data_IF_077060168582
#
_entry.id   IF_077060168582
#
_cell.length_a   1.000
_cell.length_b   1.000
_cell.length_c   1.000
_cell.angle_alpha   90.00
_cell.angle_beta   90.00
_cell.angle_gamma   90.00
#
_symmetry.space_group_name_H-M   'P 1'
#
loop_
_entity.id
_entity.type
_entity.pdbx_description
1 polymer ?
#
# COMPACT_ATOMS: atom_id res chain seq x y z
N UNK A 1 -35.91 -14.78 27.46
CA UNK A 1 -35.13 -15.84 27.21
C UNK A 1 -33.77 -16.10 27.77
N UNK A 2 -33.58 -16.97 28.50
CA UNK A 2 -32.30 -17.81 29.23
C UNK A 2 -31.55 -17.40 28.02
N UNK A 3 -30.44 -16.84 28.25
CA UNK A 3 -28.92 -16.79 27.54
C UNK A 3 -28.28 -17.57 27.85
N UNK A 4 -28.07 -18.11 29.27
CA UNK A 4 -27.38 -19.07 30.48
C UNK A 4 -27.16 -20.42 29.17
N UNK A 5 -28.45 -20.80 28.99
CA UNK A 5 -28.57 -22.24 28.34
C UNK A 5 -28.50 -22.03 27.19
N UNK A 6 -27.63 -21.21 26.62
CA UNK A 6 -26.79 -21.59 25.14
C UNK A 6 -25.64 -21.92 24.97
N UNK A 7 -25.15 -22.59 24.06
CA UNK A 7 -23.73 -22.90 24.03
C UNK A 7 -23.24 -21.44 23.12
N UNK A 8 -21.72 -21.32 23.81
CA UNK A 8 -20.83 -19.82 23.49
C UNK A 8 -20.92 -19.81 21.58
N UNK A 9 -21.04 -20.91 20.94
CA UNK A 9 -20.61 -21.12 19.66
C UNK A 9 -21.87 -20.92 19.29
N UNK A 10 -22.95 -20.44 19.85
CA UNK A 10 -24.18 -20.38 18.85
C UNK A 10 -24.33 -18.91 19.30
N UNK A 11 -24.05 -18.22 20.59
CA UNK A 11 -24.00 -16.67 20.93
C UNK A 11 -22.93 -16.60 19.84
N UNK A 12 -21.93 -16.40 19.76
CA UNK A 12 -20.73 -15.98 18.92
C UNK A 12 -21.35 -15.69 17.68
N UNK A 13 -22.31 -16.81 16.61
CA UNK A 13 -22.28 -17.05 15.67
C UNK A 13 -24.33 -15.85 15.32
N UNK A 14 -24.85 -15.93 16.14
CA UNK A 14 -25.58 -15.25 16.08
C UNK A 14 -25.14 -13.50 15.86
N UNK A 15 -24.17 -13.25 17.30
CA UNK A 15 -23.56 -12.07 17.38
C UNK A 15 -23.16 -11.13 16.06
N UNK A 16 -21.91 -12.24 15.68
CA UNK A 16 -21.27 -11.94 14.01
C UNK A 16 -22.54 -11.77 13.20
N UNK A 17 -23.27 -11.94 13.10
CA UNK A 17 -24.79 -11.88 12.20
C UNK A 17 -25.55 -10.66 12.98
N UNK A 18 -25.18 -10.35 14.02
CA UNK A 18 -25.41 -9.39 14.35
C UNK A 18 -25.01 -7.46 14.08
N UNK A 19 -26.03 -6.77 14.17
CA UNK A 19 -25.19 -4.99 13.81
C UNK A 19 -24.37 -4.49 15.00
N UNK A 20 -22.99 -4.11 14.61
CA UNK A 20 -22.18 -3.18 15.54
C UNK A 20 -22.86 -2.49 16.59
N UNK A 21 -24.31 -1.96 16.63
CA UNK A 21 -25.45 -1.65 18.02
C UNK A 21 -25.45 -2.40 18.56
N UNK A 22 -26.37 -3.52 17.95
CA UNK A 22 -27.14 -4.83 19.07
C UNK A 22 -25.54 -5.12 19.39
N UNK A 23 -24.72 -5.56 19.02
CA UNK A 23 -23.55 -6.25 19.71
C UNK A 23 -22.79 -5.33 21.19
N UNK A 24 -23.10 -4.23 20.79
CA UNK A 24 -22.80 -2.82 21.87
C UNK A 24 -23.87 -3.25 23.04
N UNK A 25 -24.95 -3.39 22.71
CA UNK A 25 -25.82 -3.33 23.39
C UNK A 25 -25.86 -4.75 24.59
N UNK A 26 -25.87 -5.60 23.62
CA UNK A 26 -25.56 -7.11 24.06
C UNK A 26 -24.58 -7.01 25.37
N UNK A 27 -23.93 -6.41 24.98
CA UNK A 27 -22.40 -6.58 25.88
C UNK A 27 -22.59 -5.78 27.58
N UNK A 28 -24.01 -5.37 27.38
CA UNK A 28 -24.41 -4.65 28.45
C UNK A 28 -25.08 -5.13 29.29
N UNK A 29 -25.70 -6.16 28.54
CA UNK A 29 -26.92 -6.97 29.10
C UNK A 29 -26.01 -7.68 30.50
N UNK A 30 -24.75 -8.81 29.97
CA UNK A 30 -24.08 -9.35 31.21
C UNK A 30 -22.85 -9.54 30.71
N UNK A 31 -22.48 -10.54 32.09
CA UNK A 31 -20.94 -10.49 32.03
C UNK A 31 -20.09 -11.30 30.94
N UNK A 32 -21.24 -12.38 30.74
CA UNK A 32 -21.30 -13.99 29.97
C UNK A 32 -20.91 -13.42 28.20
N UNK A 33 -22.25 -12.03 28.12
CA UNK A 33 -21.91 -11.76 26.38
C UNK A 33 -20.34 -10.96 26.64
N UNK A 34 -20.41 -10.05 27.48
CA UNK A 34 -19.58 -9.02 27.40
C UNK A 34 -18.00 -9.94 27.12
N UNK A 35 -18.01 -11.12 28.15
CA UNK A 35 -16.08 -11.87 27.73
C UNK A 35 -16.90 -12.73 25.87
N UNK A 36 -17.86 -12.71 25.65
CA UNK A 36 -17.71 -13.53 24.71
C UNK A 36 -17.56 -12.17 23.54
N UNK A 37 -18.20 -11.18 23.54
CA UNK A 37 -17.71 -9.90 22.88
C UNK A 37 -16.38 -9.97 22.56
N UNK A 38 -15.55 -9.54 23.72
CA UNK A 38 -14.03 -8.81 24.31
C UNK A 38 -13.61 -10.28 23.44
N UNK A 39 -13.53 -11.42 24.33
CA UNK A 39 -12.40 -12.49 23.35
C UNK A 39 -12.58 -12.82 21.91
N UNK A 40 -13.89 -12.84 21.43
CA UNK A 40 -14.41 -12.84 19.83
C UNK A 40 -13.93 -11.40 18.87
N UNK A 41 -13.85 -9.94 19.98
CA UNK A 41 -13.70 -9.35 19.34
C UNK A 41 -14.79 -8.70 17.69
N UNK A 42 -16.10 -8.98 18.96
CA UNK A 42 -17.58 -8.72 17.83
C UNK A 42 -17.91 -7.33 18.02
N UNK A 43 -18.97 -6.89 16.61
CA UNK A 43 -19.46 -5.73 16.78
C UNK A 43 -18.51 -4.83 16.51
N UNK A 44 -17.05 -4.69 15.77
CA UNK A 44 -16.44 -4.19 15.51
C UNK A 44 -16.93 -2.90 14.59
N UNK A 45 -16.94 -1.58 14.45
CA UNK A 45 -17.05 -0.26 13.55
C UNK A 45 -16.45 -0.89 12.43
N UNK A 46 -16.84 0.02 11.03
CA UNK A 46 -16.27 -0.25 9.94
C UNK A 46 -15.80 1.14 9.47
N UNK A 47 -14.79 0.70 9.27
CA UNK A 47 -13.61 2.05 9.10
C UNK A 47 -13.33 1.89 7.63
N UNK A 48 -13.46 2.92 7.18
CA UNK A 48 -13.55 3.61 5.65
C UNK A 48 -11.97 3.43 4.67
N UNK A 49 -11.19 4.25 5.98
CA UNK A 49 -9.85 4.72 5.99
C UNK A 49 -9.23 4.49 7.42
N UNK A 50 -8.02 3.54 7.48
CA UNK A 50 -7.38 3.63 8.46
C UNK A 50 -5.88 3.44 8.48
N UNK A 51 -5.35 4.82 8.93
CA UNK A 51 -4.33 5.73 8.67
C UNK A 51 -3.24 5.63 10.07
N UNK A 52 -1.76 5.48 10.12
CA UNK A 52 -0.83 5.36 10.93
C UNK A 52 0.18 5.95 10.51
N UNK A 53 0.68 7.14 11.34
CA UNK A 53 1.72 7.90 10.94
C UNK A 53 2.42 7.99 11.83
N UNK A 54 4.18 7.44 11.78
CA UNK A 54 5.02 7.85 12.81
C UNK A 54 5.76 8.94 12.97
N UNK A 55 5.43 9.84 13.56
CA UNK A 55 6.52 11.28 13.71
C UNK A 55 7.71 11.40 14.94
N UNK A 56 8.51 12.34 14.66
CA UNK A 56 9.47 12.64 15.46
C UNK A 56 8.91 13.73 16.30
N UNK A 57 8.84 14.00 17.73
CA UNK A 57 8.51 14.87 18.92
C UNK A 57 9.96 14.77 19.47
N UNK A 58 10.16 16.40 19.60
CA UNK A 58 11.39 16.91 20.31
C UNK A 58 10.82 16.49 21.89
N UNK A 59 11.43 15.99 23.08
CA UNK A 59 10.91 16.11 24.20
C UNK A 59 11.06 17.16 24.85
N UNK A 60 9.84 17.51 25.30
CA UNK A 60 9.53 19.02 26.09
C UNK A 60 10.28 18.90 27.55
N UNK A 61 11.67 19.29 27.84
CA UNK A 61 11.90 19.07 29.63
C UNK A 61 10.92 20.12 30.18
N UNK A 62 10.26 20.97 29.91
CA UNK A 62 9.36 22.42 30.26
C UNK A 62 8.40 22.07 29.86
N UNK A 63 6.80 22.47 31.13
CA UNK A 63 5.42 22.68 30.56
C UNK A 63 5.41 23.75 29.77
N UNK A 64 3.96 23.71 28.79
CA UNK A 64 3.83 24.59 28.10
C UNK A 64 3.83 25.74 28.13
N UNK A 65 4.06 27.08 27.57
CA UNK A 65 3.86 28.47 28.34
C UNK A 65 5.21 28.86 28.89
N UNK A 66 6.53 28.07 28.95
CA UNK A 66 7.80 28.63 29.60
C UNK A 66 8.95 28.54 28.45
N UNK A 67 9.56 29.75 28.67
CA UNK A 67 10.57 30.14 27.19
C UNK A 67 11.65 29.20 27.85
N UNK A 68 12.00 28.44 26.17
CA UNK A 68 13.39 26.90 26.68
C UNK A 68 14.48 27.75 25.74
N UNK A 69 15.42 27.83 26.78
CA UNK A 69 16.66 29.05 26.38
C UNK A 69 17.54 27.83 25.06
N UNK A 70 17.17 26.15 25.54
CA UNK A 70 17.84 25.77 24.97
C UNK A 70 17.40 24.71 24.51
N UNK A 71 17.46 23.40 22.99
CA UNK A 71 16.98 22.51 22.58
C UNK A 71 17.61 21.49 23.42
N UNK A 72 17.83 21.07 24.27
CA UNK A 72 18.22 19.70 24.70
C UNK A 72 17.12 18.63 25.24
N UNK A 73 16.12 18.57 24.57
CA UNK A 73 15.51 17.22 24.90
C UNK A 73 15.72 16.22 23.86
N UNK A 74 15.87 15.28 24.25
CA UNK A 74 15.76 13.58 23.54
C UNK A 74 14.72 13.73 22.59
N UNK A 75 14.64 13.39 21.24
CA UNK A 75 14.14 12.99 20.33
C UNK A 75 13.29 11.85 20.61
N UNK A 76 12.08 11.70 20.54
CA UNK A 76 10.63 10.36 20.48
C UNK A 76 10.31 10.72 19.43
N UNK A 77 9.88 8.88 19.32
CA UNK A 77 8.82 8.88 18.17
C UNK A 77 7.52 8.50 18.51
N UNK A 78 6.76 9.41 17.90
CA UNK A 78 4.78 9.34 18.09
C UNK A 78 4.39 8.57 17.08
N UNK A 79 3.65 7.42 17.08
CA UNK A 79 2.84 6.87 16.51
C UNK A 79 1.16 7.64 16.36
N UNK A 80 0.95 8.06 15.53
CA UNK A 80 -1.06 8.64 15.51
C UNK A 80 -1.41 7.73 14.72
N UNK A 81 -2.71 7.62 15.03
CA UNK A 81 -3.55 6.45 14.13
C UNK A 81 -4.65 7.09 13.72
N UNK A 82 -5.16 7.53 12.97
CA UNK A 82 -6.53 8.08 12.08
C UNK A 82 -7.20 7.51 11.31
N UNK A 83 -9.23 7.44 11.87
CA UNK A 83 -9.98 6.83 11.27
C UNK A 83 -11.22 7.34 10.32
N UNK A 84 -10.96 6.85 9.80
CA UNK A 84 -12.41 7.75 8.62
C UNK A 84 -13.20 7.06 8.55
N UNK A 85 -14.73 7.57 8.71
CA UNK A 85 -15.88 6.51 8.61
C UNK A 85 -16.66 7.42 7.32
N UNK A 86 -17.67 6.97 6.64
CA UNK A 86 -18.58 7.39 5.60
C UNK A 86 -19.65 8.46 6.39
N UNK A 87 -19.29 9.75 6.01
CA UNK A 87 -19.81 10.89 6.76
C UNK A 87 -19.42 11.13 8.22
N UNK A 88 -18.43 10.62 8.70
CA UNK A 88 -17.68 10.97 10.12
C UNK A 88 -16.06 10.96 10.10
N UNK A 89 -15.93 11.77 10.58
CA UNK A 89 -14.09 11.77 10.79
C UNK A 89 -13.86 11.49 12.25
N UNK A 90 -13.51 10.41 12.92
CA UNK A 90 -12.68 10.26 14.17
C UNK A 90 -11.15 10.17 13.93
N UNK A 91 -10.81 11.35 14.05
CA UNK A 91 -9.25 11.17 14.61
C UNK A 91 -9.51 10.49 16.31
N UNK A 92 -8.49 9.78 16.20
CA UNK A 92 -8.48 8.86 17.79
C UNK A 92 -6.87 9.07 17.67
N UNK A 93 -6.42 10.27 18.56
CA UNK A 93 -5.14 10.17 18.68
C UNK A 93 -4.81 9.40 20.07
N UNK A 94 -3.80 8.59 19.69
CA UNK A 94 -3.41 7.74 20.19
C UNK A 94 -1.97 7.87 20.58
N UNK A 95 -1.22 8.69 21.80
CA UNK A 95 0.19 9.08 21.89
C UNK A 95 0.67 8.00 22.35
N UNK A 96 1.81 7.14 21.48
CA UNK A 96 2.52 5.93 21.65
C UNK A 96 3.70 7.11 22.29
N UNK A 97 4.68 7.09 23.38
CA UNK A 97 5.61 7.96 23.30
C UNK A 97 6.67 6.71 23.30
N UNK A 98 7.28 6.56 22.01
CA UNK A 98 8.93 5.67 21.83
C UNK A 98 9.69 6.24 22.26
N UNK A 99 10.46 5.72 23.27
CA UNK A 99 12.15 5.74 23.23
C UNK A 99 13.19 5.48 21.97
N UNK A 100 14.43 6.01 22.20
CA UNK A 100 14.99 5.44 21.19
C UNK A 100 15.21 4.13 20.34
N UNK A 101 14.71 2.71 21.32
CA UNK A 101 15.22 2.29 21.76
C UNK A 101 14.37 0.59 21.41
N UNK A 102 12.88 0.79 21.12
CA UNK A 102 11.82 0.43 21.85
C UNK A 102 11.35 -0.07 20.20
N UNK A 103 10.77 -1.74 19.87
CA UNK A 103 10.10 -2.41 19.27
C UNK A 103 8.64 -2.47 19.46
N UNK A 104 7.97 -1.46 19.94
CA UNK A 104 6.79 -1.52 20.75
C UNK A 104 5.81 -0.83 20.30
N UNK A 105 6.16 -0.54 19.09
CA UNK A 105 4.82 0.57 18.15
C UNK A 105 3.72 -0.32 17.73
N UNK A 106 3.88 -1.35 17.17
CA UNK A 106 3.09 -2.48 16.61
C UNK A 106 2.48 -3.01 17.12
N UNK A 107 2.10 -2.45 18.55
CA UNK A 107 1.42 -2.90 20.04
C UNK A 107 0.18 -1.85 20.01
N UNK A 108 0.50 -0.71 20.10
CA UNK A 108 -0.81 0.22 19.61
C UNK A 108 -1.23 0.38 18.23
N UNK A 109 -0.78 0.45 16.99
CA UNK A 109 -1.16 -0.44 16.18
C UNK A 109 -2.01 -1.22 15.92
N UNK A 110 -1.63 -2.82 16.71
CA UNK A 110 -2.77 -3.78 16.75
C UNK A 110 -3.88 -3.75 18.00
N UNK A 111 -3.73 -2.63 18.89
CA UNK A 111 -4.79 -2.42 19.90
C UNK A 111 -5.91 -2.00 19.33
N UNK A 112 -5.36 -1.08 18.36
CA UNK A 112 -6.30 -0.13 17.56
C UNK A 112 -7.08 -0.69 16.59
N UNK A 113 -6.35 -1.67 15.71
CA UNK A 113 -6.71 -2.59 14.53
C UNK A 113 -7.59 -3.36 15.15
N UNK A 114 -7.54 -4.45 16.24
CA UNK A 114 -7.92 -5.34 16.85
C UNK A 114 -10.01 -4.43 17.12
N UNK A 115 -10.17 -3.37 17.21
CA UNK A 115 -11.42 -2.30 17.51
C UNK A 115 -11.99 -1.82 16.61
N UNK A 116 -11.58 -2.65 15.02
CA UNK A 116 -12.11 -1.82 13.89
C UNK A 116 -12.43 -3.01 12.90
N UNK A 117 -13.63 -2.64 11.79
CA UNK A 117 -13.38 -3.57 10.74
C UNK A 117 -12.78 -2.94 9.17
N UNK A 118 -11.71 -3.26 8.88
CA UNK A 118 -11.53 -2.40 7.78
C UNK A 118 -11.85 -2.43 6.63
N UNK A 119 -12.12 -1.50 5.80
CA UNK A 119 -12.69 -1.81 4.49
C UNK A 119 -12.28 -0.71 3.00
N UNK A 120 -11.89 -0.07 2.97
CA UNK A 120 -11.37 0.80 1.95
C UNK A 120 -9.82 1.07 1.77
N UNK A 121 -9.13 1.65 2.79
CA UNK A 121 -8.08 2.11 3.07
C UNK A 121 -7.22 1.32 4.07
N UNK A 122 -5.78 0.98 3.83
CA UNK A 122 -4.68 1.04 5.12
C UNK A 122 -3.53 1.59 4.61
N UNK A 123 -3.43 2.29 5.41
CA UNK A 123 -2.30 3.45 5.17
C UNK A 123 -1.16 3.72 6.41
N UNK A 124 0.16 3.16 6.10
CA UNK A 124 1.00 3.46 6.93
C UNK A 124 2.28 4.46 6.35
N UNK A 125 3.20 5.40 7.41
CA UNK A 125 3.88 6.09 6.94
C UNK A 125 4.68 6.30 8.02
N UNK A 126 6.05 6.14 7.81
CA UNK A 126 7.37 6.37 8.97
C UNK A 126 7.34 5.19 9.35
N UNK A 127 6.81 3.82 9.24
CA UNK A 127 6.68 2.95 9.84
C UNK A 127 8.29 1.69 9.40
N UNK A 128 8.88 1.24 10.51
CA UNK A 128 9.49 -0.16 9.53
C UNK A 128 8.64 -1.23 9.82
N UNK A 129 8.14 -1.70 8.96
CA UNK A 129 7.03 -2.86 8.35
C UNK A 129 8.80 -4.25 8.37
N UNK A 130 8.17 -5.13 9.42
CA UNK A 130 8.86 -6.29 9.74
C UNK A 130 8.40 -7.52 9.43
N UNK A 131 8.79 -8.64 10.07
CA UNK A 131 8.25 -9.78 10.54
C UNK A 131 6.92 -9.54 11.50
N UNK A 132 7.21 -9.01 12.71
CA UNK A 132 6.40 -8.65 13.44
C UNK A 132 5.39 -7.95 13.48
N UNK A 133 5.39 -6.86 12.32
CA UNK A 133 4.70 -6.02 11.40
C UNK A 133 3.64 -6.91 10.53
N UNK A 134 3.99 -7.61 10.05
CA UNK A 134 3.23 -8.63 9.17
C UNK A 134 2.73 -9.20 10.21
N UNK A 135 3.10 -9.86 11.04
CA UNK A 135 2.33 -11.62 11.93
C UNK A 135 1.46 -10.51 12.33
N UNK A 136 1.19 -9.09 12.70
CA UNK A 136 0.00 -8.70 13.12
C UNK A 136 -0.74 -8.22 12.52
N UNK A 137 -0.57 -7.66 11.01
CA UNK A 137 -1.55 -7.13 10.23
C UNK A 137 -2.27 -8.50 9.66
N UNK A 138 -1.27 -9.82 9.56
CA UNK A 138 -1.90 -10.93 8.93
C UNK A 138 -2.43 -11.75 10.07
N UNK A 139 -2.78 -11.49 11.52
CA UNK A 139 -3.13 -11.97 12.31
C UNK A 139 -4.86 -12.46 11.71
N UNK A 140 -5.32 -13.42 12.51
CA UNK A 140 -6.79 -14.25 12.45
C UNK A 140 -7.90 -13.29 13.17
N UNK A 141 -7.53 -12.73 13.80
CA UNK A 141 -8.57 -11.09 14.08
C UNK A 141 -8.66 -9.90 13.22
N UNK A 142 -7.55 -9.76 12.32
CA UNK A 142 -7.35 -9.03 11.33
C UNK A 142 -7.74 -9.71 10.29
N UNK A 143 -9.52 -9.29 9.19
CA UNK A 143 -9.65 -9.47 8.34
C UNK A 143 -9.81 -8.11 7.66
N UNK A 144 -8.61 -8.37 6.28
CA UNK A 144 -8.25 -7.13 5.32
C UNK A 144 -9.53 -7.69 3.79
N UNK A 145 -9.81 -8.50 4.23
CA UNK A 145 -10.19 -9.16 2.46
C UNK A 145 -10.92 -8.29 1.96
N UNK A 146 -11.96 -6.94 2.58
CA UNK A 146 -12.62 -5.84 1.95
C UNK A 146 -11.62 -4.27 1.75
N UNK A 147 -10.40 -4.91 1.84
CA UNK A 147 -9.79 -3.40 1.92
C UNK A 147 -9.01 -3.31 0.40
N UNK A 148 -9.06 -2.29 -0.19
CA UNK A 148 -8.62 -2.16 -1.56
C UNK A 148 -7.94 -0.90 -2.42
N UNK A 149 -6.84 -0.75 -1.04
CA UNK A 149 -6.18 0.27 -1.31
C UNK A 149 -5.46 -0.46 0.11
N UNK A 150 -4.02 -0.03 -0.23
CA UNK A 150 -2.70 -0.63 0.81
C UNK A 150 -1.33 0.59 -0.05
N UNK A 151 -1.16 1.49 1.23
CA UNK A 151 -0.55 2.65 1.15
C UNK A 151 0.69 2.54 1.56
N UNK A 152 2.40 2.39 1.66
CA UNK A 152 3.33 2.57 2.66
C UNK A 152 4.36 3.97 1.88
N UNK A 153 4.14 5.12 2.45
CA UNK A 153 5.09 6.06 2.57
C UNK A 153 6.05 6.05 3.69
N UNK A 154 7.02 6.74 3.22
CA UNK A 154 8.63 6.58 4.32
C UNK A 154 8.92 5.36 4.56
N UNK A 155 8.65 3.95 4.28
CA UNK A 155 8.45 2.86 5.44
C UNK A 155 9.70 2.45 4.80
N UNK A 156 10.09 1.55 6.06
CA UNK A 156 11.15 0.65 5.69
C UNK A 156 10.37 -1.09 6.16
N UNK A 157 10.65 -1.20 4.35
CA UNK A 157 9.74 -2.72 4.07
C UNK A 157 11.16 -3.51 4.58
N UNK A 158 10.43 -4.12 5.52
CA UNK A 158 11.40 -5.76 5.44
C UNK A 158 10.85 -7.39 5.16
N UNK A 159 9.62 -6.63 4.40
CA UNK A 159 8.72 -7.76 3.88
C UNK A 159 9.52 -8.89 3.02
N UNK A 160 9.60 -10.07 3.04
CA UNK A 160 9.99 -11.11 1.73
C UNK A 160 8.82 -10.92 0.93
N UNK A 161 9.16 -11.15 -0.33
CA UNK A 161 8.36 -11.28 -1.53
C UNK A 161 7.20 -12.54 -1.62
N UNK A 162 7.30 -13.51 -0.51
CA UNK A 162 6.29 -13.95 -0.03
C UNK A 162 5.38 -13.76 1.01
N UNK A 163 5.79 -12.72 1.76
CA UNK A 163 5.22 -12.43 2.66
C UNK A 163 4.18 -10.91 2.22
N UNK A 164 4.76 -10.25 1.03
CA UNK A 164 4.09 -9.13 0.41
C UNK A 164 2.93 -10.17 -0.59
N UNK A 165 3.15 -10.94 -1.02
CA UNK A 165 2.36 -12.08 -1.63
C UNK A 165 0.87 -12.51 -1.09
N UNK A 166 1.48 -12.87 0.31
CA UNK A 166 0.77 -13.06 1.26
C UNK A 166 -0.26 -12.47 1.50
N UNK A 167 0.09 -11.07 1.92
CA UNK A 167 -0.55 -9.83 2.61
C UNK A 167 -1.50 -9.47 1.34
N UNK A 168 -1.28 -9.55 0.19
CA UNK A 168 -2.04 -8.84 -1.15
C UNK A 168 -3.14 -9.73 -1.33
N UNK A 169 -3.28 -11.06 -1.23
CA UNK A 169 -3.75 -12.06 -1.48
C UNK A 169 -4.83 -12.45 -0.12
N UNK A 170 -4.57 -11.88 0.99
CA UNK A 170 -5.57 -11.35 1.89
C UNK A 170 -6.47 -10.32 1.56
N UNK A 171 -6.31 -9.36 1.07
CA UNK A 171 -6.82 -8.12 0.43
C UNK A 171 -7.75 -8.26 -0.57
N UNK A 172 -9.04 -7.01 -0.70
CA UNK A 172 -9.23 -6.94 -2.43
C UNK A 172 -8.33 -5.95 -3.22
N UNK A 173 -7.01 -5.85 -3.05
CA UNK A 173 -6.52 -4.89 -3.29
C UNK A 173 -6.17 -4.72 -4.48
N UNK A 174 -6.64 -3.18 -5.19
CA UNK A 174 -6.51 -2.79 -6.41
C UNK A 174 -5.64 -1.63 -6.79
N UNK A 175 -5.23 -0.91 -5.75
CA UNK A 175 -4.63 0.39 -5.36
C UNK A 175 -3.52 -0.40 -4.43
N UNK A 176 -2.40 -0.66 -5.33
CA UNK A 176 -0.89 -0.42 -4.42
C UNK A 176 -0.06 0.78 -4.79
N UNK A 177 0.45 1.67 -3.23
CA UNK A 177 1.49 2.69 -3.33
C UNK A 177 2.75 2.71 -2.25
N UNK A 178 3.65 2.75 -3.03
CA UNK A 178 5.33 1.85 -1.91
C UNK A 178 5.88 3.80 -2.41
N UNK A 179 5.48 4.61 -1.44
CA UNK A 179 6.28 5.78 -2.03
C UNK A 179 7.27 6.05 -1.19
N UNK A 180 8.20 6.45 -1.53
CA UNK A 180 9.40 6.70 -0.64
C UNK A 180 10.26 5.84 -0.19
N UNK A 181 9.94 4.68 -0.01
CA UNK A 181 9.84 3.66 0.54
C UNK A 181 11.61 2.99 0.62
N UNK A 182 11.94 2.31 1.65
CA UNK A 182 13.59 1.38 1.51
C UNK A 182 13.29 0.07 1.65
N UNK A 183 13.66 -0.90 0.64
CA UNK A 183 13.24 -2.19 0.32
C UNK A 183 14.18 -2.76 1.36
N UNK A 184 14.54 -3.80 1.79
CA UNK A 184 15.44 -4.60 2.22
C UNK A 184 15.78 -5.41 1.20
N UNK A 185 14.66 -5.70 0.68
CA UNK A 185 14.59 -7.32 -0.26
C UNK A 185 13.86 -6.48 -1.62
N UNK A 186 13.73 -7.79 -3.04
CA UNK A 186 13.29 -7.61 -4.02
C UNK A 186 11.67 -8.21 -3.58
N UNK A 187 10.43 -6.80 -3.11
CA UNK A 187 9.00 -7.46 -2.93
C UNK A 187 8.34 -7.02 -3.95
N UNK A 188 8.99 -7.18 -4.98
CA UNK A 188 7.90 -6.70 -6.23
C UNK A 188 8.20 -7.64 -7.58
N UNK A 189 7.26 -8.66 -7.75
CA UNK A 189 7.27 -9.46 -9.00
C UNK A 189 6.02 -9.57 -9.82
N UNK A 190 6.28 -10.42 -11.03
CA UNK A 190 5.11 -10.59 -11.25
C UNK A 190 4.07 -11.87 -10.91
N UNK A 191 4.75 -12.37 -10.19
CA UNK A 191 3.47 -13.18 -8.99
C UNK A 191 2.96 -11.99 -7.76
N UNK A 192 3.94 -11.44 -7.11
CA UNK A 192 3.29 -10.60 -6.31
C UNK A 192 1.88 -9.72 -7.22
N UNK A 193 2.37 -8.60 -8.31
CA UNK A 193 1.13 -8.06 -9.38
C UNK A 193 0.36 -8.55 -9.53
N UNK A 194 0.61 -9.76 -9.67
CA UNK A 194 -0.75 -10.97 -10.20
C UNK A 194 -1.81 -11.23 -9.27
N UNK A 195 -1.40 -11.27 -8.21
CA UNK A 195 -1.98 -11.67 -6.58
C UNK A 195 -3.47 -10.59 -7.09
N UNK A 196 -2.88 -8.90 -7.49
CA UNK A 196 -4.10 -8.31 -7.08
C UNK A 196 -5.11 -8.34 -8.38
N UNK A 197 -5.72 -9.44 -8.47
CA UNK A 197 -6.53 -9.34 -9.90
C UNK A 197 -7.04 -8.42 -10.76
N UNK A 198 -7.55 -7.36 -10.18
CA UNK A 198 -8.11 -5.77 -11.05
C UNK A 198 -6.97 -4.46 -10.25
N UNK A 199 -5.81 -4.85 -10.96
CA UNK A 199 -5.31 -3.34 -10.30
C UNK A 199 -5.78 -2.40 -11.18
N UNK A 200 -6.34 -1.60 -10.74
CA UNK A 200 -6.34 -0.12 -10.86
C UNK A 200 -5.30 1.48 -10.95
N UNK A 201 -4.31 1.18 -10.10
CA UNK A 201 -3.54 1.76 -9.40
C UNK A 201 -2.48 0.95 -8.85
N UNK A 202 -0.96 1.04 -9.67
CA UNK A 202 0.52 0.53 -9.26
C UNK A 202 1.35 1.67 -9.18
N UNK A 203 1.61 2.17 -7.88
CA UNK A 203 2.44 3.23 -7.61
C UNK A 203 3.77 2.87 -6.97
N UNK A 204 5.29 2.81 -7.68
CA UNK A 204 6.14 2.43 -6.61
C UNK A 204 6.97 3.50 -7.04
N UNK A 205 7.38 3.94 -5.42
CA UNK A 205 8.69 4.70 -5.56
C UNK A 205 9.61 5.47 -5.01
N UNK A 206 10.85 4.21 -4.61
CA UNK A 206 11.49 3.70 -3.75
C UNK A 206 12.08 5.13 -3.89
N UNK A 207 13.19 5.27 -2.31
CA UNK A 207 13.59 6.33 -2.16
C UNK A 207 15.25 6.30 -2.61
N UNK A 208 16.34 5.11 -3.13
CA UNK A 208 16.96 5.24 -4.29
C UNK A 208 16.26 4.61 -5.55
N UNK A 209 17.41 4.65 -6.39
CA UNK A 209 17.32 3.68 -7.85
C UNK A 209 16.70 2.08 -7.42
N UNK A 210 16.26 1.31 -7.71
CA UNK A 210 15.93 0.25 -7.44
C UNK A 210 15.62 -0.73 -8.59
N UNK A 211 16.54 -1.56 -9.04
CA UNK A 211 15.86 -3.06 -9.94
C UNK A 211 14.94 -3.89 -9.72
N UNK A 212 13.95 -3.82 -9.97
CA UNK A 212 12.59 -5.00 -9.92
C UNK A 212 12.91 -6.28 -10.74
N UNK A 213 13.69 -7.12 -10.29
CA UNK A 213 14.27 -8.17 -11.26
C UNK A 213 13.20 -9.11 -11.65
N UNK A 214 11.84 -9.29 -11.05
CA UNK A 214 11.43 -9.82 -11.32
C UNK A 214 9.98 -9.42 -11.97
N UNK A 215 9.98 -7.98 -12.39
CA UNK A 215 9.10 -7.85 -13.21
C UNK A 215 9.36 -7.92 -14.41
N UNK A 216 8.26 -8.24 -15.38
CA UNK A 216 8.76 -8.84 -16.90
C UNK A 216 7.73 -8.44 -17.52
N UNK A 217 7.65 -9.13 -19.03
CA UNK A 217 6.54 -8.54 -19.38
C UNK A 217 5.19 -9.82 -19.77
N UNK A 218 5.65 -10.69 -18.81
CA UNK A 218 4.24 -11.28 -18.34
C UNK A 218 3.26 -10.68 -17.69
N UNK A 219 3.57 -9.50 -16.46
CA UNK A 219 3.09 -8.33 -15.92
C UNK A 219 1.85 -7.76 -17.35
N UNK A 220 2.85 -7.44 -18.26
CA UNK A 220 2.15 -6.41 -19.44
C UNK A 220 1.24 -7.13 -19.89
N UNK A 221 1.27 -8.63 -20.65
CA UNK A 221 0.67 -9.56 -21.08
C UNK A 221 -0.67 -9.11 -19.86
N UNK A 222 -0.38 -9.64 -18.96
CA UNK A 222 -1.59 -9.84 -17.84
C UNK A 222 -2.59 -8.77 -17.83
N UNK A 223 -1.82 -7.10 -17.79
CA UNK A 223 -2.57 -6.19 -17.92
C UNK A 223 -3.46 -5.60 -19.22
N UNK A 224 -2.59 -6.39 -20.55
CA UNK A 224 -3.67 -5.64 -21.76
C UNK A 224 -4.45 -6.69 -22.07
N UNK A 225 -4.97 -7.71 -21.34
CA UNK A 225 -6.25 -7.92 -20.66
C UNK A 225 -7.74 -7.00 -20.45
N UNK A 226 -7.26 -6.26 -19.06
CA UNK A 226 -7.46 -5.46 -18.04
C UNK A 226 -6.84 -4.37 -17.72
N UNK A 227 -6.48 -3.35 -18.21
CA UNK A 227 -5.40 -2.47 -18.12
C UNK A 227 -5.97 -1.58 -16.37
N UNK A 228 -4.62 -1.47 -15.87
CA UNK A 228 -4.54 -0.26 -14.85
C UNK A 228 -4.57 1.30 -15.43
N UNK A 229 -5.75 1.72 -14.45
CA UNK A 229 -5.69 3.41 -14.96
C UNK A 229 -4.57 4.18 -14.81
N UNK A 230 -3.55 3.13 -13.48
CA UNK A 230 -2.45 4.24 -13.33
C UNK A 230 -1.26 3.27 -12.73
N UNK A 231 -0.13 3.14 -13.95
CA UNK A 231 1.31 2.49 -13.47
C UNK A 231 2.38 4.05 -13.21
N UNK A 232 2.99 3.79 -11.77
CA UNK A 232 3.96 4.72 -12.03
C UNK A 232 4.91 4.65 -11.60
N UNK A 233 6.23 4.16 -11.87
CA UNK A 233 7.03 3.02 -11.48
C UNK A 233 8.57 4.28 -11.66
N UNK A 234 8.45 5.17 -10.58
CA UNK A 234 9.67 6.23 -10.78
C UNK A 234 10.78 5.55 -9.84
N UNK A 235 11.57 6.06 -10.39
CA UNK A 235 13.04 5.12 -9.95
C UNK A 235 12.85 3.71 -9.71
N UNK A 236 12.26 3.03 -10.44
CA UNK A 236 12.72 1.94 -10.81
C UNK A 236 12.98 1.18 -11.93
N UNK A 237 13.55 0.02 -12.00
CA UNK A 237 14.36 -0.36 -13.21
C UNK A 237 13.21 -1.45 -12.94
N UNK A 238 13.35 -2.14 -14.64
CA UNK A 238 12.37 -3.58 -14.92
C UNK A 238 12.77 -4.35 -15.70
N UNK A 239 12.45 -5.11 -16.00
CA UNK A 239 12.37 -6.41 -17.37
C UNK A 239 11.49 -6.15 -18.16
N UNK A 240 10.53 -5.24 -17.83
CA UNK A 240 10.20 -4.94 -19.10
C UNK A 240 10.62 -4.52 -20.46
N UNK A 241 10.35 -4.97 -21.72
CA UNK A 241 10.83 -4.75 -22.71
C UNK A 241 9.88 -3.31 -23.55
N UNK A 242 10.71 -3.02 -24.44
CA UNK A 242 9.97 -1.62 -25.02
C UNK A 242 8.48 -2.25 -26.30
N UNK A 243 9.18 -3.90 -26.89
CA UNK A 243 8.02 -4.43 -27.31
C UNK A 243 6.57 -4.73 -26.62
N UNK A 244 7.08 -5.46 -25.59
CA UNK A 244 6.37 -5.89 -24.24
C UNK A 244 5.20 -3.97 -24.38
N UNK A 245 5.74 -3.00 -23.90
CA UNK A 245 4.83 -1.71 -24.24
C UNK A 245 3.92 -1.30 -24.91
N UNK A 246 5.02 -1.68 -26.08
CA UNK A 246 4.23 -1.47 -27.35
C UNK A 246 3.03 -2.09 -27.29
N UNK A 247 3.12 -3.66 -27.13
CA UNK A 247 1.90 -4.83 -27.31
C UNK A 247 0.77 -4.30 -26.50
N UNK A 248 1.15 -4.28 -25.48
CA UNK A 248 0.57 -3.46 -23.70
C UNK A 248 -0.82 -2.35 -25.06
N UNK A 249 0.10 -1.30 -25.20
CA UNK A 249 -0.55 -0.14 -25.58
C UNK A 249 -1.06 -0.31 -26.93
N UNK A 250 -0.85 -0.99 -27.59
CA UNK A 250 -1.83 -1.77 -28.74
C UNK A 250 -3.65 -2.36 -28.71
N UNK A 251 -3.07 -3.09 -27.47
CA UNK A 251 -4.44 -3.68 -27.18
C UNK A 251 -4.98 -2.75 -26.59
N UNK A 252 -4.76 -1.33 -25.94
CA UNK A 252 -5.81 -0.49 -24.92
C UNK A 252 -6.65 0.00 -26.09
N UNK A 253 -8.02 0.08 -25.32
CA UNK A 253 -9.05 0.49 -26.00
C UNK A 253 -9.32 2.21 -26.26
N UNK A 254 -9.67 2.66 -27.04
CA UNK A 254 -9.84 3.57 -27.79
C UNK A 254 -10.13 4.85 -27.06
N UNK A 255 -11.15 4.68 -25.77
CA UNK A 255 -11.81 5.27 -25.12
C UNK A 255 -11.51 4.72 -23.59
N UNK A 256 -9.83 4.66 -23.47
CA UNK A 256 -9.63 4.66 -22.14
C UNK A 256 -8.56 5.14 -21.45
N UNK A 257 -8.93 6.10 -20.46
CA UNK A 257 -8.05 7.06 -19.95
C UNK A 257 -6.73 5.85 -18.92
N UNK A 258 -5.78 6.46 -19.13
CA UNK A 258 -4.18 5.69 -19.04
C UNK A 258 -3.43 6.87 -18.30
N UNK A 259 -2.72 6.43 -17.69
CA UNK A 259 -1.61 7.26 -16.90
C UNK A 259 -0.60 6.49 -15.96
N UNK A 260 0.33 6.36 -17.42
CA UNK A 260 1.18 4.99 -17.17
C UNK A 260 2.93 5.46 -17.31
N UNK A 261 3.80 5.29 -16.43
CA UNK A 261 5.09 5.49 -16.66
C UNK A 261 5.49 3.88 -15.84
N UNK A 262 6.22 3.67 -17.07
CA UNK A 262 7.17 2.28 -17.00
C UNK A 262 8.43 2.57 -16.49
N UNK A 263 9.05 3.49 -15.55
CA UNK A 263 10.18 4.13 -15.22
C UNK A 263 10.99 3.94 -16.31
N UNK A 264 12.26 3.13 -15.93
CA UNK A 264 13.63 2.87 -16.53
C UNK A 264 13.36 1.60 -17.15
N UNK A 265 14.05 1.80 -18.37
CA UNK A 265 13.75 0.05 -19.17
C UNK A 265 14.86 0.42 -20.25
N UNK A 266 16.10 -0.86 -19.84
CA UNK A 266 16.65 -1.52 -20.39
C UNK A 266 16.74 -1.34 -21.82
N UNK A 267 17.60 -1.06 -22.79
CA UNK A 267 17.13 -0.79 -24.18
C UNK A 267 18.09 -2.19 -24.48
N UNK A 268 17.33 -2.98 -25.61
CA UNK A 268 17.65 -4.17 -25.97
C UNK A 268 18.29 -4.30 -27.55
N UNK A 269 18.67 -4.95 -28.53
CA UNK A 269 19.18 -4.37 -29.74
C UNK A 269 17.92 -4.55 -30.24
N UNK A 270 17.98 -3.18 -31.12
CA UNK A 270 16.96 -2.82 -32.12
C UNK A 270 15.77 -1.78 -31.96
N UNK A 271 16.22 -1.01 -30.53
CA UNK A 271 15.51 0.09 -30.54
C UNK A 271 14.61 1.11 -31.22
N UNK A 272 15.87 1.08 -31.63
CA UNK A 272 15.38 2.28 -33.14
C UNK A 272 13.93 1.80 -34.23
N UNK A 273 14.20 0.27 -34.18
CA UNK A 273 13.42 0.04 -35.06
C UNK A 273 11.85 -0.23 -34.29
N UNK A 274 11.50 -0.54 -32.92
CA UNK A 274 11.20 -0.79 -31.88
C UNK A 274 9.78 0.90 -31.44
N UNK A 275 11.13 1.75 -31.68
CA UNK A 275 10.70 3.06 -31.41
C UNK A 275 10.14 3.54 -32.50
N UNK A 276 10.34 3.59 -34.03
CA UNK A 276 9.86 3.59 -35.52
C UNK A 276 8.41 2.90 -35.20
N UNK A 277 8.57 1.94 -34.63
CA UNK A 277 6.65 1.15 -34.82
C UNK A 277 5.93 2.19 -33.79
N UNK A 278 6.75 2.29 -33.00
CA UNK A 278 6.04 3.19 -31.61
C UNK A 278 5.14 4.75 -32.52
N UNK A 279 5.32 5.26 -33.22
CA UNK A 279 5.64 6.21 -34.03
C UNK A 279 4.34 5.79 -35.38
N UNK A 280 4.54 4.72 -35.51
CA UNK A 280 3.15 4.37 -36.57
C UNK A 280 2.43 3.80 -36.02
N UNK A 281 1.75 4.18 -34.72
CA UNK A 281 0.76 4.36 -33.97
C UNK A 281 -0.56 5.21 -34.46
N UNK A 282 -1.40 4.87 -35.08
CA UNK A 282 -2.39 6.06 -35.13
C UNK A 282 -2.66 7.01 -34.22
N UNK A 283 -2.81 8.65 -34.13
CA UNK A 283 -3.44 9.34 -33.02
C UNK A 283 -2.63 9.25 -32.24
N UNK A 284 -1.65 8.96 -31.57
CA UNK A 284 -0.35 8.83 -30.45
C UNK A 284 0.69 10.12 -30.90
N UNK A 285 0.84 11.06 -30.19
CA UNK A 285 2.05 11.83 -30.61
C UNK A 285 2.89 11.32 -29.55
N UNK A 286 4.55 11.48 -29.94
CA UNK A 286 5.34 10.69 -29.85
C UNK A 286 6.36 12.19 -29.08
N UNK A 287 6.89 12.49 -27.98
CA UNK A 287 7.53 13.59 -27.61
C UNK A 287 9.07 12.56 -27.15
N UNK A 288 10.37 12.93 -27.63
CA UNK A 288 11.45 12.13 -26.84
C UNK A 288 12.12 13.46 -26.77
N UNK A 289 12.45 13.49 -25.21
CA UNK A 289 13.75 14.05 -24.42
C UNK A 289 14.91 13.34 -23.95
N UNK A 290 16.44 13.81 -24.81
CA UNK A 290 17.48 13.38 -24.35
C UNK A 290 17.98 14.17 -23.06
N UNK A 291 18.86 13.43 -22.49
CA UNK A 291 19.29 13.33 -20.93
C UNK A 291 20.71 13.06 -20.78
N UNK A 292 21.63 13.42 -19.99
CA UNK A 292 23.12 12.79 -19.98
C UNK A 292 23.33 11.27 -20.08
N UNK A 293 22.15 10.58 -19.55
CA UNK A 293 22.16 9.89 -19.26
C UNK A 293 21.10 8.43 -19.74
N UNK A 294 19.42 9.30 -20.04
CA UNK A 294 18.56 8.77 -20.49
C UNK A 294 17.54 9.19 -21.63
N UNK A 295 17.25 8.54 -22.25
CA UNK A 295 16.07 8.96 -23.02
C UNK A 295 14.81 9.29 -22.85
N UNK A 296 14.15 10.26 -22.01
CA UNK A 296 13.08 10.27 -21.80
C UNK A 296 12.05 9.76 -22.76
N UNK A 297 10.80 8.99 -23.21
CA UNK A 297 10.17 8.94 -24.03
C UNK A 297 8.55 8.97 -23.68
N UNK A 298 8.08 9.92 -24.40
CA UNK A 298 6.47 10.45 -23.46
C UNK A 298 5.30 10.23 -24.85
N UNK A 299 4.40 9.54 -25.15
CA UNK A 299 3.11 9.11 -25.74
C UNK A 299 2.36 9.78 -25.17
N UNK A 300 1.34 10.53 -25.54
CA UNK A 300 0.30 11.21 -25.50
C UNK A 300 -1.27 10.89 -26.65
N UNK A 301 -2.10 10.57 -26.07
CA UNK A 301 -3.01 9.90 -26.92
C UNK A 301 -4.68 10.52 -25.81
N UNK A 302 -5.07 11.55 -26.72
CA UNK A 302 -6.27 12.45 -26.18
C UNK A 302 -5.68 12.45 -24.82
N UNK A 303 -6.83 12.23 -23.77
CA UNK A 303 -6.56 12.56 -22.29
C UNK A 303 -5.53 11.61 -22.05
N UNK A 304 -5.21 10.43 -22.52
CA UNK A 304 -3.88 9.21 -21.89
C UNK A 304 -2.33 10.06 -22.03
N UNK A 305 -1.81 9.25 -21.41
CA UNK A 305 -0.34 9.60 -20.62
C UNK A 305 0.47 8.14 -20.57
N UNK A 306 1.05 8.17 -21.60
CA UNK A 306 2.19 7.09 -21.41
C UNK A 306 3.33 7.48 -21.77
N UNK A 307 4.65 6.97 -20.20
CA UNK A 307 6.15 7.32 -20.67
C UNK A 307 6.99 6.21 -19.65
N UNK A 308 8.27 6.29 -20.67
CA UNK A 308 8.99 5.81 -19.83
C UNK A 308 10.71 5.99 -19.95
N UNK A 309 12.07 5.78 -19.40
CA UNK A 309 13.20 6.38 -19.79
C UNK A 309 13.88 5.12 -20.18
N UNK A 310 14.57 5.28 -21.56
CA UNK A 310 15.64 4.15 -22.05
C UNK A 310 16.81 4.72 -20.99
N UNK A 311 17.52 3.59 -20.85
CA UNK A 311 18.62 3.58 -19.92
C UNK A 311 19.99 3.13 -20.40
N UNK A 312 21.15 3.52 -20.31
CA UNK A 312 22.52 2.69 -20.59
C UNK A 312 22.52 1.83 -19.53
N UNK A 313 22.76 0.24 -19.88
CA UNK A 313 22.92 -0.81 -18.67
C UNK A 313 24.21 -0.31 -18.04
N UNK A 314 25.36 0.65 -18.20
CA UNK A 314 26.27 0.98 -17.29
C UNK A 314 25.35 1.89 -16.31
N UNK A 315 24.29 2.35 -15.67
CA UNK A 315 23.70 3.27 -14.75
C UNK A 315 23.16 1.79 -13.79
N UNK A 316 23.86 0.39 -13.66
CA UNK A 316 23.60 -0.23 -11.99
C UNK A 316 24.84 -0.94 -11.81
N UNK A 317 25.42 -1.17 -11.99
CA UNK A 317 26.88 -1.53 -11.73
C UNK A 317 27.56 -1.09 -10.79
N UNK A 318 27.32 0.20 -10.50
CA UNK A 318 27.78 0.78 -8.97
C UNK A 318 26.83 0.97 -7.34
#
# INVERSE_FOLDING_TARGET
MDFSLLPEEVLVNVLKMSSPTTVTMAKRLNKKLNRIVERNHLGKPLVDDFNVEMRTILGRTRPVGRLQLKNTGKMHRRIVVTMKRKQKSRQVIEEGVEGPSCSNGSSVIMEEMKKVHLYERLSFDGVTADTDFFNMLTAKWNDLSRVQSLSFTLCHLKFSEEQMLSLLTRTACRSLTLDFCHFEQDIISDKVINAMARVQCLRIQPRSTVYLHQLTDATLKNWSSSPPSTIALYNCASNFTLQGIVEMIKELPRNEFVDWDFGRILPRDGVDGQLLSLMSISGMTIFVSDDYCSRRVQIASGSSRIAFNLIREEAFTS
#
